data_IF_922005240446
#
_entry.id   IF_922005240446
#
_cell.length_a   1.000
_cell.length_b   1.000
_cell.length_c   1.000
_cell.angle_alpha   90.00
_cell.angle_beta   90.00
_cell.angle_gamma   90.00
#
_symmetry.space_group_name_H-M   'P 1'
#
loop_
_entity.id
_entity.type
_entity.pdbx_description
1 polymer ?
#
# COMPACT_ATOMS: atom_id res chain seq x y z
N UNK A 1 16.79 7.27 -0.51
CA UNK A 1 15.58 7.54 0.48
C UNK A 1 15.01 8.59 0.04
N UNK A 2 15.71 9.49 -0.29
CA UNK A 2 15.73 11.08 -0.78
C UNK A 2 15.04 11.16 -2.30
N UNK A 3 15.20 10.24 -3.23
CA UNK A 3 14.95 10.21 -4.51
C UNK A 3 13.53 9.32 -4.70
N UNK A 4 12.93 8.30 -3.64
CA UNK A 4 11.83 7.88 -3.62
C UNK A 4 11.09 8.84 -3.16
N UNK A 5 10.68 9.21 -1.88
CA UNK A 5 10.42 10.78 -1.64
C UNK A 5 9.85 11.56 -2.85
N UNK A 6 11.31 12.54 -3.48
CA UNK A 6 10.89 13.29 -4.31
C UNK A 6 10.11 12.48 -5.43
N UNK A 7 10.22 11.37 -6.13
CA UNK A 7 9.65 11.12 -7.24
C UNK A 7 7.98 10.33 -7.12
N UNK A 8 7.64 9.92 -5.81
CA UNK A 8 6.28 9.48 -5.69
C UNK A 8 5.68 10.85 -4.93
N UNK A 9 6.31 12.02 -4.12
CA UNK A 9 5.43 13.13 -4.33
C UNK A 9 5.23 14.02 -5.96
N UNK A 10 6.29 13.35 -6.82
CA UNK A 10 6.29 14.34 -7.77
C UNK A 10 5.15 14.07 -8.94
N UNK A 11 4.95 12.62 -8.39
CA UNK A 11 4.09 11.46 -9.41
C UNK A 11 2.93 12.20 -8.86
N UNK A 12 2.55 12.46 -7.23
CA UNK A 12 1.86 12.48 -6.89
C UNK A 12 1.45 13.98 -7.11
N UNK A 13 2.08 15.09 -6.84
CA UNK A 13 1.87 16.66 -7.76
C UNK A 13 1.15 16.69 -8.77
N UNK A 14 1.46 15.87 -9.68
CA UNK A 14 1.39 15.75 -11.23
C UNK A 14 0.06 15.23 -11.81
N UNK A 15 -0.47 14.38 -10.71
CA UNK A 15 -2.32 13.54 -10.39
C UNK A 15 -3.13 14.55 -10.09
N UNK A 16 -2.32 15.35 -8.75
CA UNK A 16 -3.30 16.28 -8.00
C UNK A 16 -3.49 17.61 -9.24
N UNK A 17 -2.43 17.94 -10.16
CA UNK A 17 -2.38 18.65 -11.39
C UNK A 17 -3.79 18.52 -12.28
N UNK A 18 -3.72 17.86 -12.28
CA UNK A 18 -4.85 17.49 -13.42
C UNK A 18 -6.30 16.69 -12.93
N UNK A 19 -6.32 17.05 -11.89
CA UNK A 19 -8.02 16.40 -11.56
C UNK A 19 -9.13 17.60 -12.22
N UNK A 20 -9.97 17.41 -12.17
CA UNK A 20 -11.08 18.53 -12.60
C UNK A 20 -11.87 19.35 -11.44
N UNK A 21 -11.52 20.79 -12.04
CA UNK A 21 -11.94 21.85 -11.09
C UNK A 21 -12.73 21.61 -9.70
N UNK A 22 -13.48 20.46 -9.95
CA UNK A 22 -14.59 20.19 -8.78
C UNK A 22 -13.80 19.24 -8.12
N UNK A 23 -12.76 18.51 -8.26
CA UNK A 23 -12.53 17.76 -7.45
C UNK A 23 -10.85 18.07 -6.90
N UNK A 24 -10.26 18.84 -7.04
CA UNK A 24 -9.34 19.37 -6.62
C UNK A 24 -9.51 20.32 -5.27
N UNK A 25 -8.95 19.53 -4.15
CA UNK A 25 -9.02 19.86 -2.70
C UNK A 25 -8.16 21.51 -2.65
N UNK A 26 -8.43 22.14 -1.75
CA UNK A 26 -8.59 24.13 -1.64
C UNK A 26 -7.23 24.04 -1.36
N UNK A 27 -6.22 24.08 -2.15
CA UNK A 27 -5.12 24.78 -2.28
C UNK A 27 -4.10 26.37 -2.31
N UNK A 28 -3.57 26.87 -2.04
CA UNK A 28 -3.03 28.49 -2.63
C UNK A 28 -1.18 27.94 -2.71
N UNK A 29 -0.60 28.51 -3.20
CA UNK A 29 0.53 28.96 -3.58
C UNK A 29 1.02 30.52 -3.28
N UNK A 30 1.86 30.86 -1.93
CA UNK A 30 2.62 32.06 -1.97
C UNK A 30 4.17 31.80 -1.69
N UNK A 31 4.51 32.56 -2.17
CA UNK A 31 5.82 32.39 -2.54
C UNK A 31 6.96 30.96 -3.24
N UNK A 32 6.35 30.52 -3.91
CA UNK A 32 7.04 29.25 -4.08
C UNK A 32 6.98 28.17 -3.10
N UNK A 33 5.66 27.85 -2.44
CA UNK A 33 6.03 27.07 -1.07
C UNK A 33 3.92 26.93 -0.72
N UNK A 34 3.80 25.69 -0.67
CA UNK A 34 2.21 25.24 -0.36
C UNK A 34 2.20 25.88 1.27
N UNK A 35 1.12 26.64 1.17
CA UNK A 35 0.66 27.12 2.61
C UNK A 35 -0.85 27.07 2.94
N UNK A 36 -0.91 26.40 3.63
CA UNK A 36 -2.60 26.32 4.69
C UNK A 36 -2.69 27.93 5.24
N UNK A 37 -3.70 28.94 5.66
CA UNK A 37 -3.67 30.04 6.45
C UNK A 37 -4.52 29.41 7.45
N UNK A 38 -4.59 30.19 9.02
CA UNK A 38 -3.28 30.08 9.38
C UNK A 38 -3.64 29.22 11.15
N UNK A 39 -2.31 28.73 11.33
CA UNK A 39 -2.23 28.75 12.82
C UNK A 39 -1.48 27.29 13.14
N UNK A 40 -0.46 26.98 12.82
CA UNK A 40 0.35 25.92 13.19
C UNK A 40 1.62 25.89 12.28
N UNK A 41 2.98 25.70 12.85
CA UNK A 41 4.17 25.15 11.65
C UNK A 41 4.09 23.87 12.12
N UNK A 42 3.19 22.81 11.48
CA UNK A 42 3.22 21.36 11.76
C UNK A 42 4.48 20.75 10.63
N UNK A 43 5.03 20.23 10.92
CA UNK A 43 6.38 19.62 10.17
C UNK A 43 5.49 19.22 8.77
N UNK A 44 7.13 19.12 7.11
CA UNK A 44 5.99 18.29 6.25
C UNK A 44 6.04 16.81 6.80
N UNK A 45 6.39 16.44 7.51
CA UNK A 45 6.44 14.54 7.43
C UNK A 45 5.13 14.20 8.40
N UNK A 46 4.46 15.29 9.38
CA UNK A 46 3.51 15.32 10.29
C UNK A 46 2.41 15.33 9.03
N UNK A 47 2.25 16.41 8.46
CA UNK A 47 1.48 16.93 7.23
C UNK A 47 1.15 15.97 6.18
N UNK A 48 2.32 15.33 5.78
CA UNK A 48 2.02 14.26 4.68
C UNK A 48 1.00 13.19 5.14
N UNK A 49 1.41 12.76 6.72
CA UNK A 49 0.63 11.52 7.53
C UNK A 49 -0.22 11.82 7.74
N UNK A 50 -0.99 13.17 7.75
CA UNK A 50 -2.14 13.95 8.19
C UNK A 50 -3.47 14.01 6.90
N UNK A 51 -2.30 14.52 5.93
CA UNK A 51 -3.09 14.33 4.69
C UNK A 51 -3.43 12.92 4.18
N UNK A 52 -2.64 12.14 4.50
CA UNK A 52 -2.94 10.73 4.05
C UNK A 52 -4.38 10.07 5.05
N UNK A 53 -3.75 10.42 6.14
CA UNK A 53 -4.96 9.96 7.10
C UNK A 53 -6.82 10.67 6.53
N UNK A 54 -6.00 12.05 6.24
CA UNK A 54 -7.88 12.56 6.12
C UNK A 54 -8.00 12.03 4.50
N UNK A 55 -7.31 12.01 3.70
CA UNK A 55 -7.60 10.75 2.71
C UNK A 55 -8.39 9.48 3.13
N UNK A 56 -7.51 8.92 3.90
CA UNK A 56 -7.78 7.66 4.25
C UNK A 56 -9.30 7.26 5.04
N UNK A 57 -9.97 8.10 5.89
CA UNK A 57 -10.74 9.10 6.49
C UNK A 57 -12.22 9.43 5.55
N UNK A 58 -11.93 10.16 4.37
CA UNK A 58 -13.26 10.61 3.66
C UNK A 58 -13.95 9.94 2.46
N UNK A 59 -13.71 8.86 2.33
CA UNK A 59 -14.53 7.79 1.27
C UNK A 59 -14.49 6.48 2.01
N UNK A 60 -15.55 6.13 2.48
CA UNK A 60 -16.56 5.35 2.80
C UNK A 60 -17.61 5.25 1.78
N UNK A 61 -17.23 5.52 0.56
CA UNK A 61 -17.31 5.07 -0.56
C UNK A 61 -16.66 3.50 -0.89
N UNK A 62 -17.63 2.56 -0.55
CA UNK A 62 -17.47 1.12 -1.55
C UNK A 62 -16.46 0.56 -2.34
N UNK A 63 -15.13 0.89 -2.14
CA UNK A 63 -13.77 0.41 -2.68
C UNK A 63 -13.96 -0.85 -4.02
N UNK A 64 -15.22 -0.55 -4.46
CA UNK A 64 -15.01 -1.99 -5.30
C UNK A 64 -14.57 -1.55 -6.36
N UNK A 65 -13.10 -2.48 -7.49
CA UNK A 65 -12.86 -2.14 -8.18
C UNK A 65 -13.68 -2.39 -9.55
N UNK A 66 -13.25 -1.16 -9.91
CA UNK A 66 -14.02 -1.28 -11.56
C UNK A 66 -13.27 -2.78 -12.25
N UNK A 67 -13.98 -2.56 -13.52
CA UNK A 67 -13.49 -3.14 -14.56
C UNK A 67 -12.02 -2.89 -15.05
N UNK A 68 -11.88 -1.82 -15.13
CA UNK A 68 -10.98 -0.91 -15.93
C UNK A 68 -9.62 -1.48 -14.46
N UNK A 69 -10.07 -1.02 -13.10
CA UNK A 69 -9.04 -1.54 -12.32
C UNK A 69 -8.58 -2.75 -12.11
N UNK A 70 -9.40 -3.70 -12.32
CA UNK A 70 -8.82 -5.23 -12.16
C UNK A 70 -8.17 -5.50 -13.77
N UNK A 71 -8.55 -4.94 -14.80
CA UNK A 71 -7.71 -5.57 -15.83
C UNK A 71 -6.43 -4.86 -15.80
N UNK A 72 -6.03 -3.73 -14.96
CA UNK A 72 -4.50 -2.87 -14.55
C UNK A 72 -3.83 -3.71 -14.01
N UNK A 73 -4.58 -4.38 -12.91
CA UNK A 73 -4.06 -4.92 -11.42
C UNK A 73 -3.07 -6.70 -12.49
N UNK A 74 -3.86 -6.73 -13.29
CA UNK A 74 -4.00 -8.42 -13.89
C UNK A 74 -2.88 -8.20 -14.46
N UNK A 75 -2.64 -7.05 -15.67
CA UNK A 75 -1.54 -6.89 -16.74
C UNK A 75 -0.71 -6.43 -15.98
N UNK A 76 -0.57 -5.52 -14.89
CA UNK A 76 0.60 -5.16 -14.30
C UNK A 76 1.27 -6.47 -13.06
N UNK A 77 0.29 -7.40 -12.24
CA UNK A 77 0.58 -8.64 -12.15
C UNK A 77 1.30 -9.38 -13.00
N UNK A 78 0.82 -10.15 -14.20
CA UNK A 78 1.22 -10.22 -15.46
C UNK A 78 3.10 -10.14 -15.46
N UNK A 79 2.72 -9.30 -15.61
CA UNK A 79 4.64 -8.25 -15.77
C UNK A 79 5.49 -8.35 -14.23
N UNK A 80 4.93 -8.55 -13.61
CA UNK A 80 5.82 -8.63 -12.24
C UNK A 80 6.25 -9.70 -11.12
N UNK A 81 5.36 -10.69 -11.58
CA UNK A 81 4.93 -11.66 -10.93
C UNK A 81 6.22 -12.88 -11.04
N UNK A 82 6.57 -12.79 -11.61
CA UNK A 82 8.26 -13.14 -12.35
C UNK A 82 9.18 -13.10 -11.14
N UNK A 83 9.22 -12.04 -10.70
CA UNK A 83 10.14 -11.50 -9.08
C UNK A 83 9.12 -11.16 -7.90
N UNK A 84 7.97 -12.05 -7.69
CA UNK A 84 7.27 -11.50 -6.71
C UNK A 84 7.93 -11.89 -5.13
N UNK A 85 9.09 -13.01 -5.33
CA UNK A 85 9.72 -13.34 -4.23
C UNK A 85 10.67 -12.59 -3.71
N UNK A 86 11.42 -11.21 -4.54
CA UNK A 86 11.82 -10.47 -4.57
C UNK A 86 11.20 -8.91 -4.18
N UNK A 87 9.89 -8.85 -4.49
CA UNK A 87 9.17 -8.04 -4.18
C UNK A 87 8.72 -8.25 -2.97
N UNK A 88 8.57 -9.39 -2.69
CA UNK A 88 8.15 -10.03 -0.93
C UNK A 88 9.19 -9.45 0.15
N UNK A 89 9.98 -10.62 -0.25
CA UNK A 89 11.06 -9.63 0.88
C UNK A 89 11.73 -8.97 0.89
N UNK A 90 12.00 -7.65 -0.15
CA UNK A 90 11.70 -6.28 0.28
C UNK A 90 10.86 -5.31 1.17
N UNK A 91 9.43 -5.68 0.44
CA UNK A 91 8.65 -5.07 0.98
C UNK A 91 8.45 -5.45 2.71
N UNK A 92 8.77 -6.83 2.85
CA UNK A 92 8.52 -7.04 4.26
C UNK A 92 10.22 -6.48 4.85
N UNK A 93 10.80 -6.10 4.36
CA UNK A 93 12.19 -5.65 4.90
C UNK A 93 12.14 -4.19 5.32
N UNK A 94 11.50 -3.56 4.35
CA UNK A 94 11.05 -1.66 4.50
C UNK A 94 9.82 -1.89 5.60
N UNK A 95 8.97 -2.54 5.95
CA UNK A 95 8.35 -2.84 6.63
C UNK A 95 8.92 -2.54 8.32
N UNK A 96 9.45 -3.76 8.05
CA UNK A 96 10.24 -4.15 9.68
C UNK A 96 11.52 -2.80 10.33
N UNK A 97 11.88 -2.31 8.90
CA UNK A 97 12.72 -1.17 9.43
C UNK A 97 12.27 0.09 9.90
N UNK A 98 10.87 0.58 8.82
CA UNK A 98 10.30 2.03 9.13
C UNK A 98 9.38 1.88 9.71
N UNK A 99 8.61 0.70 10.00
CA UNK A 99 7.68 0.37 10.97
C UNK A 99 7.75 -0.23 12.01
N UNK A 100 9.05 -0.13 13.22
CA UNK A 100 9.56 -1.37 13.73
C UNK A 100 8.16 -1.87 15.03
N UNK A 101 6.94 -0.70 15.15
CA UNK A 101 5.85 -1.48 16.15
C UNK A 101 5.45 -3.07 14.90
N UNK A 102 5.33 -3.05 14.02
CA UNK A 102 5.15 -4.50 13.24
C UNK A 102 5.99 -5.53 13.73
N UNK A 103 7.25 -5.32 14.33
CA UNK A 103 8.09 -6.51 14.57
C UNK A 103 7.27 -7.35 15.40
N UNK A 104 6.38 -6.72 16.44
CA UNK A 104 6.24 -7.47 17.84
C UNK A 104 5.17 -8.60 16.83
N UNK A 105 4.84 -8.95 15.82
CA UNK A 105 4.27 -10.01 15.40
C UNK A 105 5.11 -10.89 14.86
N UNK A 106 6.19 -10.71 14.62
CA UNK A 106 7.77 -11.55 14.60
C UNK A 106 8.82 -12.30 15.67
N UNK A 107 8.28 -11.41 16.97
CA UNK A 107 8.79 -11.82 17.93
C UNK A 107 9.96 -12.94 17.93
N UNK A 108 9.43 -13.99 17.23
CA UNK A 108 9.35 -15.48 17.46
C UNK A 108 11.06 -16.19 16.24
N UNK A 109 10.89 -14.96 15.24
CA UNK A 109 11.94 -14.91 14.64
C UNK A 109 13.58 -14.20 15.54
N UNK A 110 14.44 -15.08 15.26
CA UNK A 110 15.92 -15.13 15.64
C UNK A 110 16.21 -13.83 14.96
N UNK A 111 16.00 -13.27 14.07
CA UNK A 111 16.68 -12.31 12.87
C UNK A 111 15.89 -11.87 12.23
N UNK A 112 15.38 -10.63 11.96
CA UNK A 112 14.77 -9.48 11.39
C UNK A 112 15.36 -8.99 11.16
N UNK A 113 16.51 -8.67 10.45
CA UNK A 113 17.11 -8.09 9.81
C UNK A 113 16.59 -8.11 7.89
N UNK A 114 16.62 -6.61 7.24
CA UNK A 114 16.95 -6.93 5.64
C UNK A 114 17.32 -8.15 5.35
N UNK A 115 16.79 -8.75 4.91
CA UNK A 115 16.77 -10.12 3.61
C UNK A 115 17.22 -11.58 4.23
N UNK A 116 17.08 -11.48 5.37
CA UNK A 116 17.31 -12.61 6.47
C UNK A 116 16.51 -13.77 5.84
N UNK A 117 16.94 -15.17 6.18
CA UNK A 117 16.23 -15.98 5.58
C UNK A 117 14.86 -15.82 5.96
N UNK A 118 14.28 -15.52 7.83
CA UNK A 118 13.02 -15.17 7.90
C UNK A 118 12.35 -14.27 7.12
N UNK A 119 12.79 -13.35 6.72
CA UNK A 119 12.06 -12.49 6.13
C UNK A 119 12.04 -12.79 4.96
N UNK A 120 12.90 -13.24 4.41
CA UNK A 120 12.71 -13.86 2.99
C UNK A 120 12.00 -15.01 2.64
N UNK A 121 11.74 -16.30 3.49
CA UNK A 121 10.86 -16.86 3.65
C UNK A 121 9.22 -16.66 3.40
N UNK A 122 9.06 -15.49 4.89
CA UNK A 122 7.45 -15.39 4.52
C UNK A 122 7.46 -13.89 3.77
N UNK A 123 8.20 -12.81 3.36
CA UNK A 123 7.93 -12.08 1.88
C UNK A 123 7.79 -12.85 0.81
N UNK A 124 7.73 -14.21 0.24
CA UNK A 124 7.36 -15.00 -0.20
C UNK A 124 6.10 -15.68 0.14
N UNK A 125 5.67 -16.03 1.10
CA UNK A 125 4.16 -16.30 1.72
C UNK A 125 3.58 -15.55 1.30
N UNK A 126 3.51 -14.06 2.04
CA UNK A 126 2.74 -12.78 1.85
C UNK A 126 2.66 -12.60 0.08
N UNK A 127 3.65 -12.13 -0.73
CA UNK A 127 3.33 -12.10 -1.89
C UNK A 127 2.80 -13.61 -2.84
N UNK A 128 2.57 -14.59 -2.53
CA UNK A 128 1.85 -15.67 -2.68
C UNK A 128 0.32 -15.78 -2.58
N UNK A 129 0.14 -15.04 -1.19
CA UNK A 129 -1.69 -14.30 -1.03
C UNK A 129 -1.62 -13.24 -1.53
N UNK A 130 -0.88 -12.36 -1.96
CA UNK A 130 -1.08 -11.67 -2.64
C UNK A 130 -1.67 -11.94 -4.53
N UNK A 131 -0.87 -13.16 -4.74
CA UNK A 131 -0.96 -14.03 -5.99
C UNK A 131 -2.55 -14.32 -6.03
N UNK A 132 -3.07 -15.24 -4.96
CA UNK A 132 -4.03 -15.92 -4.65
C UNK A 132 -4.74 -15.06 -4.40
N UNK A 133 -5.04 -13.94 -4.18
CA UNK A 133 -5.68 -12.94 -3.63
C UNK A 133 -5.95 -11.78 -5.79
N UNK A 134 -5.13 -11.75 -6.57
CA UNK A 134 -5.33 -11.08 -8.23
C UNK A 134 -6.17 -12.82 -8.32
N UNK A 135 -5.71 -13.72 -8.58
CA UNK A 135 -6.67 -14.72 -9.06
C UNK A 135 -7.59 -14.57 -8.66
N UNK A 136 -8.30 -13.91 -6.84
CA UNK A 136 -9.95 -14.20 -6.41
C UNK A 136 -10.52 -12.48 -7.09
N UNK A 137 -9.53 -11.90 -7.77
CA UNK A 137 -10.01 -10.27 -7.79
C UNK A 137 -11.45 -10.03 -7.72
N UNK A 138 -12.00 -10.90 -8.74
CA UNK A 138 -13.72 -10.89 -8.79
C UNK A 138 -14.76 -10.76 -7.34
N UNK A 139 -14.12 -11.47 -6.56
CA UNK A 139 -14.80 -11.98 -4.74
C UNK A 139 -13.70 -12.02 -4.19
N UNK A 140 -12.86 -10.83 -3.50
CA UNK A 140 -12.31 -11.03 -2.37
C UNK A 140 -12.62 -11.71 -1.44
N UNK A 141 -13.84 -11.52 -0.42
CA UNK A 141 -14.27 -11.71 0.14
C UNK A 141 -14.46 -13.15 0.65
N UNK A 142 -15.24 -13.75 -0.26
CA UNK A 142 -15.13 -15.34 -0.39
C UNK A 142 -14.16 -16.08 -0.27
N UNK A 143 -13.66 -15.50 -1.49
CA UNK A 143 -12.22 -16.07 -2.32
C UNK A 143 -10.73 -16.07 -1.14
N UNK A 144 -10.63 -15.23 -0.02
CA UNK A 144 -9.69 -15.16 0.84
C UNK A 144 -10.31 -15.46 2.17
N UNK A 145 -11.76 -15.96 2.59
CA UNK A 145 -12.00 -16.35 3.55
C UNK A 145 -11.29 -16.98 4.99
N UNK A 146 -10.08 -18.20 4.45
CA UNK A 146 -9.53 -19.06 5.11
C UNK A 146 -8.36 -17.98 5.61
N UNK A 147 -7.83 -17.14 4.44
CA UNK A 147 -7.11 -16.24 5.35
C UNK A 147 -7.32 -15.13 6.00
N UNK A 148 -8.62 -14.35 5.74
CA UNK A 148 -9.00 -13.92 6.85
C UNK A 148 -8.86 -14.54 8.62
N UNK A 149 -9.92 -16.13 8.01
CA UNK A 149 -10.23 -16.36 9.79
C UNK A 149 -8.12 -16.59 10.27
N UNK A 150 -7.59 -17.40 9.04
CA UNK A 150 -6.26 -17.53 9.88
C UNK A 150 -5.70 -15.89 10.22
N UNK A 151 -5.77 -14.71 9.62
CA UNK A 151 -5.35 -13.48 10.54
C UNK A 151 -5.93 -12.99 11.79
N UNK A 152 -7.29 -13.18 11.79
CA UNK A 152 -7.84 -13.10 12.36
C UNK A 152 -7.88 -13.58 14.06
N UNK A 153 -8.48 -14.93 13.68
CA UNK A 153 -8.59 -15.87 14.85
C UNK A 153 -6.93 -16.37 15.31
N UNK A 154 -5.71 -17.01 14.46
CA UNK A 154 -4.71 -17.50 14.81
C UNK A 154 -3.93 -16.43 14.99
N UNK A 155 -3.30 -15.70 14.01
CA UNK A 155 -2.53 -14.80 13.96
C UNK A 155 -2.46 -13.56 14.98
N UNK A 156 -4.10 -12.98 14.91
CA UNK A 156 -4.37 -12.07 15.78
C UNK A 156 -4.26 -10.43 15.35
N UNK A 157 -3.43 -10.49 14.10
CA UNK A 157 -2.69 -9.16 13.79
C UNK A 157 -3.79 -7.88 13.20
N UNK A 158 -3.17 -6.73 13.92
CA UNK A 158 -4.35 -5.39 13.56
C UNK A 158 -4.64 -5.17 12.48
N UNK A 159 -5.46 -5.23 11.97
CA UNK A 159 -6.02 -4.41 10.53
C UNK A 159 -5.36 -3.39 10.06
N UNK A 160 -5.35 -2.16 11.08
CA UNK A 160 -4.16 -1.36 10.41
C UNK A 160 -3.11 -1.31 9.80
N UNK A 161 -2.41 -2.91 10.22
CA UNK A 161 -0.71 -3.17 9.99
C UNK A 161 -1.10 -3.65 8.41
N UNK A 162 -2.41 -3.94 7.72
CA UNK A 162 -2.10 -4.64 6.26
C UNK A 162 -1.91 -3.37 5.49
N UNK A 163 -2.41 -2.22 5.59
CA UNK A 163 -2.24 -0.77 4.54
C UNK A 163 -0.75 -0.43 5.26
N UNK A 164 0.01 -0.68 6.01
CA UNK A 164 1.64 -0.71 6.06
C UNK A 164 2.32 -1.20 4.88
N UNK A 165 1.82 -2.94 5.33
CA UNK A 165 2.35 -3.96 4.29
C UNK A 165 2.16 -2.77 2.82
N UNK A 166 0.62 -2.95 2.54
CA UNK A 166 0.00 -2.35 1.34
C UNK A 166 1.30 -1.38 0.81
N UNK A 167 1.25 0.09 1.02
CA UNK A 167 2.44 0.77 1.58
C UNK A 167 3.45 0.40 0.77
N UNK A 168 4.34 -0.97 1.66
CA UNK A 168 5.35 -1.14 1.14
C UNK A 168 5.89 -1.87 0.16
N UNK A 169 4.73 -2.83 -0.22
CA UNK A 169 4.13 -3.40 -1.61
C UNK A 169 4.65 -1.98 -2.72
N UNK A 170 3.72 -1.11 -2.52
CA UNK A 170 3.67 0.06 -3.62
C UNK A 170 5.08 0.72 -3.87
N UNK A 171 5.76 1.00 -3.01
CA UNK A 171 6.95 1.65 -2.79
C UNK A 171 8.13 0.53 -3.60
N UNK A 172 7.93 -0.66 -3.19
CA UNK A 172 8.83 -1.56 -3.67
C UNK A 172 8.57 -1.86 -5.85
N UNK A 173 6.98 -1.92 -6.28
CA UNK A 173 6.86 -1.89 -7.02
C UNK A 173 7.10 -0.54 -7.72
N UNK A 174 7.26 0.44 -7.65
CA UNK A 174 7.62 1.93 -7.86
C UNK A 174 8.94 1.77 -8.35
N UNK A 175 10.03 1.24 -7.64
CA UNK A 175 11.39 1.29 -7.22
C UNK A 175 12.21 -0.47 -8.28
N UNK A 176 11.48 -1.20 -8.23
CA UNK A 176 11.48 -2.35 -9.22
C UNK A 176 11.01 -1.82 -10.94
N UNK A 177 9.80 -1.49 -10.84
CA UNK A 177 9.23 -1.28 -12.27
C UNK A 177 8.87 0.15 -12.40
N UNK A 178 9.50 1.05 -12.69
CA UNK A 178 9.73 2.75 -12.61
C UNK A 178 8.95 2.92 -14.11
N UNK A 179 8.95 1.87 -15.05
CA UNK A 179 8.31 1.87 -16.28
C UNK A 179 7.11 1.23 -16.22
N UNK A 180 6.48 0.35 -15.90
CA UNK A 180 5.71 -0.36 -15.67
C UNK A 180 4.63 0.28 -14.88
N UNK A 181 5.24 0.77 -13.61
CA UNK A 181 3.89 1.55 -12.41
C UNK A 181 3.76 2.82 -13.00
N UNK A 182 3.06 3.32 -13.81
CA UNK A 182 2.01 3.77 -14.49
C UNK A 182 1.45 4.65 -13.55
N UNK A 183 0.93 5.76 -13.31
CA UNK A 183 -0.20 6.41 -12.09
C UNK A 183 -1.24 5.66 -12.41
N UNK A 184 -1.63 4.96 -13.66
CA UNK A 184 -3.09 4.41 -13.86
C UNK A 184 -2.49 2.71 -12.98
N UNK A 185 -1.42 2.23 -12.87
CA UNK A 185 -1.12 0.93 -12.46
C UNK A 185 -0.85 1.30 -11.16
N UNK A 186 -0.40 2.31 -10.76
CA UNK A 186 -0.28 2.46 -9.01
C UNK A 186 -1.86 3.05 -8.74
N UNK A 187 -2.71 3.85 -8.78
CA UNK A 187 -3.93 3.69 -8.97
C UNK A 187 -5.14 2.84 -8.14
N UNK A 188 -4.95 1.82 -9.57
CA UNK A 188 -5.66 0.00 -9.50
C UNK A 188 -4.95 -0.45 -8.58
N UNK A 189 -3.34 -0.99 -8.27
CA UNK A 189 -2.73 -1.54 -7.23
C UNK A 189 -2.90 -1.34 -6.05
N UNK A 190 -3.24 0.45 -5.86
CA UNK A 190 -3.46 0.64 -4.42
C UNK A 190 -4.91 0.51 -3.83
N UNK A 191 -5.81 0.49 -4.87
CA UNK A 191 -7.34 0.20 -4.67
C UNK A 191 -7.59 -0.97 -4.52
N UNK A 192 -6.76 -2.47 -5.32
CA UNK A 192 -6.47 -3.88 -4.65
C UNK A 192 -5.97 -3.99 -3.69
N UNK A 193 -5.05 -3.15 -3.62
CA UNK A 193 -4.47 -3.72 -1.96
C UNK A 193 -4.98 -2.99 -0.99
N UNK A 194 -6.18 -2.31 -1.00
CA UNK A 194 -7.04 -1.95 -0.05
C UNK A 194 -8.02 -2.79 -0.04
N UNK A 195 -9.00 -2.89 -1.09
CA UNK A 195 -9.81 -4.36 -1.19
C UNK A 195 -9.42 -5.43 -0.86
N UNK A 196 -7.97 -5.95 -0.56
CA UNK A 196 -7.30 -7.02 0.05
C UNK A 196 -7.38 -7.17 1.47
N UNK A 197 -6.95 -5.77 1.74
CA UNK A 197 -6.94 -5.72 3.26
C UNK A 197 -8.16 -5.22 4.13
N UNK A 198 -9.04 -5.05 3.61
CA UNK A 198 -10.68 -5.35 3.43
C UNK A 198 -11.14 -7.05 3.84
N UNK A 199 -10.84 -7.61 2.71
CA UNK A 199 -11.17 -8.63 2.52
C UNK A 199 -9.98 -9.53 3.94
N UNK A 200 -9.14 -9.32 4.20
CA UNK A 200 -8.43 -9.95 4.99
C UNK A 200 -9.29 -9.85 6.66
N UNK A 201 -9.66 -8.45 6.82
CA UNK A 201 -10.44 -7.80 7.68
C UNK A 201 -11.64 -8.39 8.16
N UNK A 202 -12.49 -9.21 7.20
CA UNK A 202 -14.38 -9.23 7.42
C UNK A 202 -14.39 -10.19 8.60
N UNK A 203 -13.51 -11.02 8.88
CA UNK A 203 -13.72 -11.99 10.15
C UNK A 203 -13.20 -11.54 11.24
N UNK A 204 -12.94 -10.46 11.64
CA UNK A 204 -12.65 -9.77 13.00
C UNK A 204 -13.59 -9.27 13.65
N UNK A 205 -14.73 -9.32 13.04
CA UNK A 205 -16.10 -9.04 14.17
C UNK A 205 -17.01 -10.01 13.43
#
# INVERSE_FOLDING_TARGET
MKWIKKNVMRKKVEYFSNLPQSDKPSFGVRGGSWVYLPGGSIKPSVLLSEAYRSLLQSHPSKMSLSAKDKAAVKDLWAKISGKADDIGQDALSRMLVVYPQTKTYFSHWKDLSPGSAPVRKHGKTVLSGVAEAVSKIDDLTSGLLNLSELHAFQLRIDPANFKILSHNILVVLATMFPTDFTPEAHVAMDKFLCALSLALSEKYR
#
